data_IF_945983909646
#
_entry.id   IF_945983909646
#
_cell.length_a   1.000
_cell.length_b   1.000
_cell.length_c   1.000
_cell.angle_alpha   90.00
_cell.angle_beta   90.00
_cell.angle_gamma   90.00
#
_symmetry.space_group_name_H-M   'P 1'
#
loop_
_entity.id
_entity.type
_entity.pdbx_description
1 polymer ?
#
# COMPACT_ATOMS: atom_id res chain seq x y z
N UNK A 1 38.57 -50.36 54.79
CA UNK A 1 38.61 -48.94 54.89
C UNK A 1 38.76 -48.39 54.25
N UNK A 2 37.55 -47.75 53.26
CA UNK A 2 37.71 -47.43 51.72
C UNK A 2 37.15 -46.09 52.19
N UNK A 3 38.68 -44.54 52.04
CA UNK A 3 37.86 -43.70 51.63
C UNK A 3 36.76 -43.08 50.76
N UNK A 4 35.65 -42.44 50.86
CA UNK A 4 34.80 -41.71 49.89
C UNK A 4 35.40 -40.60 49.41
N UNK A 5 36.10 -39.70 48.71
CA UNK A 5 36.06 -38.38 48.18
C UNK A 5 34.88 -37.90 47.24
N UNK A 6 34.16 -37.38 48.04
CA UNK A 6 33.19 -36.15 47.71
C UNK A 6 33.51 -34.94 46.85
N UNK A 7 33.69 -35.23 45.37
CA UNK A 7 33.55 -34.03 44.32
C UNK A 7 32.48 -33.13 44.05
N UNK A 8 32.62 -31.73 45.32
CA UNK A 8 31.43 -30.93 44.60
C UNK A 8 31.58 -30.44 43.78
N UNK A 9 31.20 -30.33 42.58
CA UNK A 9 30.58 -29.60 41.08
C UNK A 9 29.74 -28.62 41.30
N UNK A 10 30.17 -27.09 41.81
CA UNK A 10 29.17 -25.96 41.98
C UNK A 10 28.94 -25.73 40.26
N UNK A 11 27.62 -25.73 39.91
CA UNK A 11 27.20 -25.67 38.78
C UNK A 11 26.47 -23.63 39.34
N UNK A 12 27.40 -22.99 38.81
CA UNK A 12 26.76 -21.63 38.38
C UNK A 12 25.76 -21.18 37.75
N UNK A 13 24.12 -21.83 37.47
CA UNK A 13 23.03 -21.16 36.60
C UNK A 13 23.64 -19.64 36.95
N UNK A 14 23.53 -18.83 35.84
CA UNK A 14 23.28 -17.31 36.11
C UNK A 14 21.92 -17.73 35.02
N UNK A 15 20.86 -17.55 36.08
CA UNK A 15 19.31 -17.18 35.43
C UNK A 15 19.31 -15.59 35.62
N UNK A 16 19.35 -15.48 34.01
CA UNK A 16 19.20 -14.13 33.82
C UNK A 16 17.29 -13.63 34.21
N UNK A 17 17.23 -13.27 35.19
CA UNK A 17 15.81 -12.97 35.49
C UNK A 17 15.64 -11.37 34.58
N UNK A 18 14.63 -12.06 33.78
CA UNK A 18 13.99 -10.50 32.89
C UNK A 18 13.39 -9.59 34.51
N UNK A 19 13.67 -8.31 34.71
CA UNK A 19 13.09 -7.44 36.09
C UNK A 19 11.75 -7.62 35.39
N UNK A 20 10.66 -7.93 36.44
CA UNK A 20 9.08 -7.57 36.42
C UNK A 20 9.33 -6.14 35.62
N UNK A 21 7.94 -6.10 35.05
CA UNK A 21 7.54 -4.94 34.41
C UNK A 21 7.14 -3.82 35.96
N UNK A 22 7.80 -3.05 35.87
CA UNK A 22 7.16 -1.70 37.14
C UNK A 22 5.80 -1.61 36.89
N UNK A 23 5.01 -2.18 38.09
CA UNK A 23 3.37 -1.65 37.85
C UNK A 23 3.23 -0.34 37.52
N UNK A 24 3.94 0.57 38.41
CA UNK A 24 3.70 2.01 38.24
C UNK A 24 4.01 2.36 36.80
N UNK A 25 5.13 2.19 35.90
CA UNK A 25 4.95 2.53 35.20
C UNK A 25 4.00 2.28 34.13
N UNK A 26 3.69 0.56 34.52
CA UNK A 26 2.20 0.05 33.29
C UNK A 26 0.95 1.22 33.68
N UNK A 27 0.87 1.18 35.10
CA UNK A 27 -0.72 1.84 35.43
C UNK A 27 -0.16 3.54 34.70
N UNK A 28 0.99 4.23 34.47
CA UNK A 28 0.82 5.24 33.72
C UNK A 28 0.36 5.17 32.16
N UNK A 29 1.05 4.40 31.50
CA UNK A 29 1.15 3.93 30.58
C UNK A 29 -0.45 3.64 30.05
N UNK A 30 -1.04 2.99 30.92
CA UNK A 30 -2.65 2.89 30.72
C UNK A 30 -3.26 3.95 30.91
N UNK A 31 -2.99 4.43 31.93
CA UNK A 31 -4.10 5.83 32.13
C UNK A 31 -3.42 6.85 30.83
N UNK A 32 -2.73 7.13 30.84
CA UNK A 32 -2.50 8.53 29.15
C UNK A 32 -2.74 7.48 28.07
N UNK A 33 -2.63 6.53 27.89
CA UNK A 33 -2.79 5.70 26.66
C UNK A 33 -4.53 5.52 26.54
N UNK A 34 -5.68 5.31 27.41
CA UNK A 34 -6.86 4.76 27.58
C UNK A 34 -7.60 6.05 27.96
N UNK A 35 -7.19 7.20 28.42
CA UNK A 35 -8.17 8.15 29.17
C UNK A 35 -7.42 9.68 28.81
N UNK A 36 -6.27 10.11 28.48
CA UNK A 36 -5.89 11.15 27.69
C UNK A 36 -5.10 10.83 26.03
N UNK A 37 -5.68 9.94 25.51
CA UNK A 37 -4.67 9.50 24.07
C UNK A 37 -5.00 10.67 23.08
N UNK A 38 -4.10 10.69 22.08
CA UNK A 38 -3.89 11.64 21.20
C UNK A 38 -3.92 10.76 19.90
N UNK A 39 -4.23 9.39 19.78
CA UNK A 39 -4.45 8.77 18.65
C UNK A 39 -5.03 8.80 17.71
N UNK A 40 -6.75 9.31 17.73
CA UNK A 40 -7.43 9.82 17.36
C UNK A 40 -7.05 11.64 16.43
N UNK A 41 -6.42 12.32 17.18
CA UNK A 41 -6.27 13.63 16.72
C UNK A 41 -4.66 13.24 15.88
N UNK A 42 -3.92 12.57 15.81
CA UNK A 42 -3.26 11.99 14.76
C UNK A 42 -3.29 11.27 13.94
N UNK A 43 -4.33 10.65 14.01
CA UNK A 43 -5.19 9.83 12.75
C UNK A 43 -6.13 10.81 11.91
N UNK A 44 -6.33 11.92 12.57
CA UNK A 44 -7.19 13.10 11.91
C UNK A 44 -5.99 13.89 10.74
N UNK A 45 -5.05 14.41 11.34
CA UNK A 45 -3.82 14.64 10.96
C UNK A 45 -3.45 13.60 9.45
N UNK A 46 -3.36 12.35 9.89
CA UNK A 46 -2.96 11.87 8.63
C UNK A 46 -3.65 11.46 7.69
N UNK A 47 -4.73 11.46 7.81
CA UNK A 47 -5.96 10.91 7.14
C UNK A 47 -6.58 11.96 6.41
N UNK A 48 -7.05 13.17 7.19
CA UNK A 48 -8.14 14.14 6.94
C UNK A 48 -7.62 15.06 6.32
N UNK A 49 -6.41 15.72 6.83
CA UNK A 49 -5.78 17.05 7.03
C UNK A 49 -4.65 16.91 5.47
N UNK A 50 -4.02 15.98 5.61
CA UNK A 50 -2.73 15.85 4.84
C UNK A 50 -2.79 15.41 3.44
N UNK A 51 -4.79 14.73 3.49
CA UNK A 51 -4.93 13.63 2.02
C UNK A 51 -4.29 12.41 1.73
N UNK A 52 -4.02 12.19 0.88
CA UNK A 52 -4.15 10.84 0.02
C UNK A 52 -2.12 10.82 0.50
N UNK A 53 -1.44 9.52 0.30
CA UNK A 53 0.14 10.02 0.76
C UNK A 53 0.73 8.87 -0.01
N UNK A 54 0.95 8.98 -1.43
CA UNK A 54 1.47 7.64 -2.14
C UNK A 54 2.61 8.34 -2.43
N UNK A 55 3.40 6.87 -2.54
CA UNK A 55 5.12 7.34 -1.99
C UNK A 55 5.63 8.16 -3.13
N UNK A 56 6.56 8.95 -2.67
CA UNK A 56 7.05 10.36 -3.28
C UNK A 56 6.72 11.43 -3.96
N UNK A 57 4.65 10.91 -3.24
CA UNK A 57 3.90 12.57 -3.34
C UNK A 57 4.03 13.60 -2.74
N UNK A 58 3.66 14.81 -3.21
CA UNK A 58 3.47 15.97 -2.20
C UNK A 58 2.64 15.68 -1.09
N UNK A 59 1.43 14.79 -1.27
CA UNK A 59 1.01 14.59 0.00
C UNK A 59 1.66 13.83 1.10
N UNK A 60 2.27 12.52 0.41
CA UNK A 60 3.66 11.72 1.54
C UNK A 60 4.36 12.93 2.27
N UNK A 61 5.15 14.05 1.19
CA UNK A 61 5.94 15.12 1.49
C UNK A 61 5.29 15.75 2.95
N UNK A 62 3.80 16.44 2.66
CA UNK A 62 3.39 17.15 3.62
C UNK A 62 3.10 16.44 4.85
N UNK A 63 2.61 15.22 4.65
CA UNK A 63 2.32 14.10 5.82
C UNK A 63 3.94 14.07 6.45
N UNK A 64 5.19 13.93 6.15
CA UNK A 64 5.86 13.96 6.72
C UNK A 64 6.60 14.91 7.65
N UNK A 65 6.31 16.37 6.99
CA UNK A 65 7.02 17.46 7.46
C UNK A 65 6.21 17.82 8.88
N UNK A 66 4.65 17.24 8.84
CA UNK A 66 3.93 17.42 9.71
C UNK A 66 3.99 16.53 10.85
N UNK A 67 4.42 15.22 10.76
CA UNK A 67 5.12 14.15 11.66
C UNK A 67 6.58 14.81 12.50
N UNK A 68 6.82 15.69 11.39
CA UNK A 68 8.56 15.79 12.08
C UNK A 68 8.27 17.06 12.72
N UNK A 69 7.70 17.90 12.13
CA UNK A 69 7.21 19.18 13.19
C UNK A 69 6.51 18.41 14.65
N UNK A 70 6.15 17.53 14.90
CA UNK A 70 4.50 17.10 15.72
C UNK A 70 5.90 16.20 16.70
N UNK A 71 6.40 15.70 16.18
CA UNK A 71 7.37 14.75 16.75
C UNK A 71 8.58 16.08 18.07
N UNK A 72 8.77 16.90 17.27
CA UNK A 72 9.56 17.86 17.77
C UNK A 72 8.90 18.88 18.92
N UNK A 73 7.56 18.89 18.47
CA UNK A 73 6.45 19.89 19.54
C UNK A 73 6.50 19.17 20.89
N UNK A 74 6.22 17.53 20.70
CA UNK A 74 6.40 16.91 22.05
C UNK A 74 7.62 16.60 22.52
N UNK A 75 8.64 17.61 22.09
CA UNK A 75 10.44 17.35 22.68
C UNK A 75 10.39 15.72 22.47
N UNK A 76 10.70 14.93 21.40
CA UNK A 76 11.49 14.20 21.26
C UNK A 76 12.73 14.95 20.24
N UNK A 77 14.32 14.22 20.46
CA UNK A 77 14.78 14.25 19.62
C UNK A 77 15.50 14.03 18.73
N UNK A 78 16.32 14.39 17.68
CA UNK A 78 16.90 14.27 16.25
C UNK A 78 15.38 14.19 15.09
N UNK A 79 14.33 15.06 15.58
CA UNK A 79 13.13 14.22 14.55
C UNK A 79 13.68 14.90 13.40
N UNK A 80 14.13 14.55 12.13
CA UNK A 80 14.08 14.90 11.15
C UNK A 80 13.92 13.78 9.98
N UNK A 81 13.67 13.97 8.24
CA UNK A 81 13.44 13.19 7.60
C UNK A 81 14.49 12.58 7.26
N UNK A 82 15.06 11.38 7.15
CA UNK A 82 16.13 10.79 6.30
C UNK A 82 15.87 9.88 5.01
N UNK A 83 16.93 10.31 4.05
CA UNK A 83 16.75 9.59 3.07
C UNK A 83 17.37 7.97 3.21
N UNK A 84 16.33 7.34 2.34
CA UNK A 84 17.24 5.90 2.35
C UNK A 84 17.56 5.30 1.13
N UNK A 85 17.67 6.34 0.28
CA UNK A 85 17.72 6.57 -1.56
C UNK A 85 17.09 7.10 -2.29
N UNK A 86 17.27 6.32 -3.62
CA UNK A 86 16.31 6.80 -5.00
C UNK A 86 15.21 6.11 -4.76
N UNK A 87 13.81 6.65 -4.43
CA UNK A 87 12.71 5.69 -4.96
C UNK A 87 12.12 6.08 -6.39
N UNK A 88 12.73 7.24 -7.17
CA UNK A 88 12.02 7.87 -8.37
C UNK A 88 10.90 8.92 -8.39
N UNK A 89 10.39 9.39 -9.39
CA UNK A 89 9.48 10.29 -9.04
C UNK A 89 7.88 9.97 -8.77
N UNK A 90 7.90 10.91 -7.77
CA UNK A 90 6.54 11.08 -7.38
C UNK A 90 5.14 11.55 -8.36
N UNK A 91 3.99 11.44 -8.11
CA UNK A 91 2.84 11.67 -9.08
C UNK A 91 1.68 11.75 -8.07
N UNK A 92 0.76 12.25 -8.53
CA UNK A 92 -0.55 12.86 -7.75
C UNK A 92 -1.45 13.02 -8.99
N UNK A 93 -3.02 12.79 -8.32
CA UNK A 93 -4.00 12.95 -9.20
C UNK A 93 -4.69 14.81 -8.69
N UNK A 94 -4.47 15.61 -10.50
CA UNK A 94 -4.97 17.04 -9.95
C UNK A 94 -6.87 16.68 -10.18
N UNK A 95 -7.41 16.52 -11.28
CA UNK A 95 -8.21 16.22 -11.00
C UNK A 95 -9.14 14.99 -12.13
N UNK A 96 -9.85 14.16 -11.63
CA UNK A 96 -10.48 12.84 -12.69
C UNK A 96 -12.21 13.33 -12.62
N UNK A 97 -12.77 12.69 -13.94
CA UNK A 97 -13.86 12.52 -13.94
C UNK A 97 -13.67 11.16 -15.05
N UNK A 98 -15.05 10.46 -14.85
CA UNK A 98 -15.36 9.26 -15.94
C UNK A 98 -17.37 9.38 -15.45
N UNK A 99 -17.69 9.54 -17.19
CA UNK A 99 -19.05 9.21 -17.20
C UNK A 99 -19.33 8.13 -18.11
N UNK A 100 -20.12 7.13 -18.33
CA UNK A 100 -21.06 6.61 -19.36
C UNK A 100 -22.00 8.08 -19.77
N UNK A 101 -22.14 8.25 -21.25
CA UNK A 101 -23.13 9.04 -21.69
C UNK A 101 -24.46 8.21 -23.00
N UNK A 102 -23.51 7.00 -22.89
CA UNK A 102 -24.67 6.32 -23.87
C UNK A 102 -24.06 4.68 -23.63
N UNK A 103 -25.63 3.91 -22.99
CA UNK A 103 -26.67 4.31 -23.51
C UNK A 103 -27.84 5.11 -22.52
N UNK A 104 -27.16 5.30 -21.58
CA UNK A 104 -27.52 6.08 -20.31
C UNK A 104 -26.33 7.01 -19.82
N UNK A 105 -26.49 8.12 -19.14
CA UNK A 105 -25.83 8.87 -18.36
C UNK A 105 -25.80 8.01 -16.53
N UNK A 106 -24.38 7.19 -16.75
CA UNK A 106 -24.17 7.14 -15.26
C UNK A 106 -22.96 7.35 -15.09
N UNK A 107 -22.56 7.68 -13.84
CA UNK A 107 -21.20 8.28 -13.45
C UNK A 107 -20.57 6.92 -12.91
N UNK A 108 -19.18 6.70 -13.03
CA UNK A 108 -18.00 5.49 -12.71
C UNK A 108 -17.74 5.61 -11.66
N UNK A 109 -17.31 4.48 -10.83
CA UNK A 109 -16.75 4.35 -9.54
C UNK A 109 -15.67 4.08 -9.89
N UNK A 110 -14.17 5.05 -10.17
CA UNK A 110 -13.04 5.16 -10.77
C UNK A 110 -12.27 5.58 -9.65
N UNK A 111 -10.75 5.23 -10.41
CA UNK A 111 -9.42 6.12 -10.08
C UNK A 111 -8.45 5.71 -10.95
N UNK A 112 -7.38 6.79 -11.36
CA UNK A 112 -6.61 6.88 -12.51
C UNK A 112 -5.31 6.48 -11.38
N UNK A 113 -4.64 4.98 -12.42
CA UNK A 113 -4.07 4.43 -12.01
C UNK A 113 -2.31 5.50 -11.47
N UNK A 114 -1.92 4.28 -10.67
CA UNK A 114 -0.52 5.17 -9.96
C UNK A 114 0.69 5.76 -11.14
N UNK A 115 0.78 6.50 -11.11
CA UNK A 115 1.96 6.91 -12.37
C UNK A 115 1.71 6.91 -13.69
N UNK A 116 0.58 6.93 -13.91
CA UNK A 116 -0.06 6.86 -15.58
C UNK A 116 -0.15 8.19 -15.85
N UNK A 117 0.15 8.99 -16.93
CA UNK A 117 -0.73 10.51 -17.62
C UNK A 117 -1.96 10.46 -17.20
N UNK A 118 -2.29 12.06 -17.35
CA UNK A 118 -3.95 12.58 -17.50
C UNK A 118 -4.07 12.41 -19.47
N UNK A 119 -5.40 12.31 -19.52
CA UNK A 119 -5.63 12.70 -20.79
C UNK A 119 -5.08 13.72 -21.27
N UNK A 120 -5.41 13.98 -22.68
CA UNK A 120 -4.82 15.36 -23.57
C UNK A 120 -6.22 15.81 -23.35
N UNK A 121 -6.96 16.47 -22.49
CA UNK A 121 -7.98 17.44 -22.15
C UNK A 121 -9.32 16.59 -21.60
N UNK A 122 -10.55 16.96 -21.97
CA UNK A 122 -11.53 16.19 -22.34
C UNK A 122 -11.96 15.20 -23.22
N UNK A 123 -11.89 14.22 -23.02
CA UNK A 123 -12.37 12.93 -23.99
C UNK A 123 -13.67 12.52 -23.89
N UNK A 124 -14.39 12.20 -24.77
CA UNK A 124 -15.60 11.62 -25.10
C UNK A 124 -15.39 11.06 -26.37
N UNK A 125 -15.59 9.44 -25.90
CA UNK A 125 -15.35 8.43 -27.38
C UNK A 125 -16.24 7.29 -27.37
N UNK A 126 -16.57 6.58 -28.12
CA UNK A 126 -17.37 5.42 -27.96
C UNK A 126 -15.88 4.53 -27.60
N UNK A 127 -16.23 3.48 -26.54
CA UNK A 127 -15.76 2.59 -26.22
C UNK A 127 -15.26 1.66 -27.22
N UNK A 128 -14.10 0.66 -27.17
CA UNK A 128 -13.77 -0.33 -28.05
C UNK A 128 -13.40 -1.59 -26.98
N UNK A 129 -14.12 -2.30 -27.09
CA UNK A 129 -13.60 -3.65 -26.86
C UNK A 129 -12.78 -4.35 -27.21
N UNK A 130 -11.61 -4.43 -27.02
CA UNK A 130 -10.42 -5.23 -27.18
C UNK A 130 -10.44 -7.19 -26.49
N UNK A 131 -10.52 -7.99 -27.72
CA UNK A 131 -10.37 -9.22 -27.03
C UNK A 131 -9.34 -9.92 -27.92
N UNK A 132 -7.90 -10.35 -27.18
CA UNK A 132 -7.03 -10.39 -27.70
C UNK A 132 -6.43 -11.87 -26.39
N UNK A 133 -6.36 -12.88 -27.29
CA UNK A 133 -5.88 -14.50 -26.38
C UNK A 133 -4.49 -14.54 -27.27
N UNK A 134 -3.74 -13.90 -27.75
CA UNK A 134 -2.66 -13.93 -28.78
C UNK A 134 -1.95 -12.40 -29.34
N UNK A 135 -1.11 -12.42 -29.17
CA UNK A 135 0.11 -11.43 -30.19
C UNK A 135 -0.74 -11.42 -31.37
N UNK A 136 -1.32 -12.04 -32.16
CA UNK A 136 -1.79 -11.85 -33.44
C UNK A 136 -2.97 -11.57 -33.23
N UNK A 137 -3.91 -11.40 -32.63
CA UNK A 137 -5.17 -10.70 -32.28
C UNK A 137 -5.34 -9.30 -32.22
N UNK A 138 -4.25 -8.96 -32.25
CA UNK A 138 -4.01 -7.37 -31.53
C UNK A 138 -4.10 -6.62 -33.23
N UNK A 139 -3.61 -7.73 -34.06
CA UNK A 139 -3.48 -6.84 -35.77
C UNK A 139 -5.00 -6.40 -36.03
N UNK A 140 -5.96 -6.94 -35.42
CA UNK A 140 -6.89 -6.52 -35.69
C UNK A 140 -7.81 -5.04 -35.57
N UNK A 141 -6.83 -4.49 -34.25
CA UNK A 141 -7.04 -3.23 -34.04
C UNK A 141 -6.19 -2.31 -34.15
N UNK A 142 -5.40 -2.57 -35.00
CA UNK A 142 -4.40 -1.67 -35.81
C UNK A 142 -4.74 -0.98 -36.51
N UNK A 143 -4.28 0.65 -36.28
CA UNK A 143 -4.67 1.70 -37.33
C UNK A 143 -6.23 2.35 -36.91
N UNK A 144 -7.10 1.72 -35.54
CA UNK A 144 -8.72 1.88 -34.97
C UNK A 144 -8.48 2.28 -33.70
N UNK A 145 -7.47 2.63 -33.11
CA UNK A 145 -7.46 3.05 -31.30
C UNK A 145 -7.16 4.33 -30.96
N UNK A 146 -6.93 5.41 -32.03
CA UNK A 146 -6.11 6.54 -32.26
C UNK A 146 -7.32 7.26 -31.43
N UNK A 147 -6.70 8.17 -30.15
CA UNK A 147 -8.11 8.90 -29.12
C UNK A 147 -8.97 8.23 -28.91
N UNK A 148 -9.52 6.76 -28.89
CA UNK A 148 -10.22 6.05 -28.78
C UNK A 148 -10.29 5.66 -27.08
N UNK A 149 -11.61 5.67 -26.30
CA UNK A 149 -11.75 4.71 -25.11
C UNK A 149 -11.54 3.48 -25.65
N UNK A 150 -10.56 2.77 -24.54
CA UNK A 150 -10.72 0.96 -25.11
C UNK A 150 -10.87 0.41 -23.75
N UNK A 151 -10.89 -0.79 -23.84
CA UNK A 151 -11.52 -1.49 -22.58
C UNK A 151 -11.48 -3.08 -23.26
N UNK A 152 -10.55 -4.11 -22.44
CA UNK A 152 -10.11 -5.35 -22.33
C UNK A 152 -11.54 -6.16 -21.86
N UNK A 153 -11.67 -6.87 -23.20
CA UNK A 153 -12.31 -7.86 -22.97
C UNK A 153 -12.02 -9.26 -21.42
N UNK A 154 -11.74 -8.86 -20.63
CA UNK A 154 -11.27 -9.50 -18.93
C UNK A 154 -12.02 -9.25 -17.79
N UNK A 155 -12.24 -9.70 -16.70
CA UNK A 155 -13.05 -9.31 -15.55
C UNK A 155 -13.88 -10.31 -15.48
N UNK A 156 -13.91 -10.90 -13.88
CA UNK A 156 -14.00 -12.06 -13.43
C UNK A 156 -15.57 -11.64 -12.87
N UNK A 157 -16.71 -12.43 -13.01
CA UNK A 157 -17.83 -12.55 -12.68
C UNK A 157 -18.19 -11.90 -10.92
N UNK A 158 -18.78 -11.10 -10.18
CA UNK A 158 -18.69 -10.76 -9.31
C UNK A 158 -19.39 -12.05 -8.45
N UNK A 159 -18.98 -12.62 -7.56
CA UNK A 159 -19.64 -13.59 -6.58
C UNK A 159 -19.93 -13.26 -4.74
N UNK A 160 -21.05 -13.07 -5.04
CA UNK A 160 -21.67 -13.06 -3.77
C UNK A 160 -21.25 -14.03 -2.49
N UNK A 161 -20.25 -13.55 -1.50
CA UNK A 161 -20.65 -14.93 -0.70
C UNK A 161 -21.57 -14.88 0.93
N UNK A 162 -21.80 -15.61 1.12
CA UNK A 162 -22.56 -15.78 2.20
C UNK A 162 -21.65 -15.85 3.74
N UNK A 163 -20.25 -16.32 3.43
CA UNK A 163 -19.61 -16.00 4.47
C UNK A 163 -19.20 -14.14 4.94
N UNK A 164 -19.28 -13.97 6.26
CA UNK A 164 -18.81 -13.03 6.77
C UNK A 164 -17.32 -12.35 6.49
N UNK A 165 -17.35 -11.04 6.03
CA UNK A 165 -16.23 -10.47 5.89
C UNK A 165 -15.23 -10.56 7.13
N UNK A 166 -15.39 -10.53 8.38
CA UNK A 166 -15.13 -10.66 9.24
C UNK A 166 -15.09 -11.74 10.27
N UNK A 167 -14.64 -12.86 10.26
CA UNK A 167 -14.47 -13.79 11.09
C UNK A 167 -13.84 -13.77 12.77
N UNK A 168 -14.23 -14.07 13.19
CA UNK A 168 -13.55 -14.05 15.23
C UNK A 168 -12.88 -15.41 14.67
N UNK A 169 -11.47 -15.53 14.73
CA UNK A 169 -10.77 -16.58 14.97
C UNK A 169 -10.99 -17.31 16.07
N UNK A 170 -11.36 -18.46 16.06
CA UNK A 170 -11.13 -19.53 17.66
C UNK A 170 -10.14 -19.94 18.04
N UNK A 171 -10.43 -19.57 19.89
CA UNK A 171 -9.22 -19.80 20.32
C UNK A 171 -8.01 -21.07 20.02
N UNK A 172 -8.91 -22.00 19.84
CA UNK A 172 -7.64 -23.54 19.05
C UNK A 172 -6.88 -22.84 17.49
N UNK A 173 -7.50 -21.68 16.82
CA UNK A 173 -7.52 -21.50 15.62
C UNK A 173 -5.38 -20.36 16.10
N UNK A 174 -5.82 -19.75 17.25
CA UNK A 174 -5.26 -18.65 18.11
C UNK A 174 -4.11 -19.23 18.65
N UNK A 175 -4.72 -20.22 19.11
CA UNK A 175 -3.33 -21.21 19.80
C UNK A 175 -2.56 -21.89 18.39
N UNK A 176 -2.79 -22.31 17.48
CA UNK A 176 -2.40 -22.94 16.55
C UNK A 176 -1.22 -21.92 15.50
N UNK A 177 -1.82 -20.67 15.42
CA UNK A 177 -1.22 -19.80 15.13
C UNK A 177 0.12 -18.92 16.08
N UNK A 178 0.00 -19.21 16.81
CA UNK A 178 0.85 -18.68 18.54
C UNK A 178 2.46 -20.43 18.30
N UNK A 179 1.46 -21.44 18.00
CA UNK A 179 2.73 -22.15 18.20
C UNK A 179 3.33 -22.84 16.64
N UNK A 180 3.08 -21.97 15.76
CA UNK A 180 3.71 -22.17 14.06
C UNK A 180 4.76 -21.89 14.24
N UNK A 181 5.72 -22.64 13.91
CA UNK A 181 7.23 -22.85 13.58
C UNK A 181 7.45 -21.93 12.90
N UNK A 182 8.80 -21.44 12.43
CA UNK A 182 9.33 -20.84 11.24
C UNK A 182 8.96 -21.82 10.41
N UNK A 183 8.60 -21.50 8.67
CA UNK A 183 9.04 -22.87 8.01
C UNK A 183 10.24 -22.77 7.90
N UNK A 184 11.07 -24.16 7.39
CA UNK A 184 12.56 -23.88 7.22
C UNK A 184 12.64 -23.30 5.58
N UNK A 185 13.38 -22.47 5.31
CA UNK A 185 14.03 -21.85 4.14
C UNK A 185 14.58 -22.93 3.32
N UNK A 186 13.27 -22.94 1.88
CA UNK A 186 13.36 -23.72 0.97
C UNK A 186 12.11 -24.79 1.13
N UNK A 187 10.87 -24.89 1.77
CA UNK A 187 10.22 -25.35 2.49
C UNK A 187 8.58 -25.43 1.62
N UNK A 188 8.98 -24.19 1.14
CA UNK A 188 8.02 -23.94 -0.27
C UNK A 188 8.24 -24.19 -1.70
N UNK A 189 9.20 -25.17 -1.64
CA UNK A 189 10.03 -25.07 -3.23
C UNK A 189 9.45 -26.63 -4.26
N UNK A 190 8.28 -26.77 -3.14
CA UNK A 190 7.77 -28.65 -4.06
C UNK A 190 6.93 -27.95 -5.43
N UNK A 191 7.96 -28.64 -5.93
CA UNK A 191 7.64 -28.41 -7.93
C UNK A 191 6.19 -28.59 -7.79
N UNK A 192 5.07 -27.82 -8.24
CA UNK A 192 3.74 -28.41 -7.88
C UNK A 192 3.51 -29.07 -9.48
N UNK A 193 3.01 -30.14 -8.88
CA UNK A 193 2.45 -31.22 -10.89
C UNK A 193 2.18 -30.00 -11.86
N UNK A 194 2.40 -29.99 -12.80
CA UNK A 194 1.65 -28.47 -13.79
C UNK A 194 2.51 -27.13 -13.56
N UNK A 195 3.47 -26.93 -12.92
CA UNK A 195 4.55 -25.70 -12.56
C UNK A 195 4.91 -25.39 -14.04
N UNK A 196 5.33 -26.27 -14.71
CA UNK A 196 5.74 -25.64 -16.21
C UNK A 196 4.82 -25.12 -17.02
N UNK A 197 3.95 -25.67 -17.21
CA UNK A 197 2.33 -25.58 -17.84
C UNK A 197 2.11 -24.25 -17.63
N UNK A 198 1.81 -23.93 -16.03
CA UNK A 198 1.09 -22.74 -15.62
C UNK A 198 2.12 -21.49 -15.88
N UNK A 199 3.96 -21.79 -15.55
CA UNK A 199 4.90 -20.62 -16.13
C UNK A 199 4.89 -20.53 -17.31
N UNK A 200 4.71 -21.59 -18.28
CA UNK A 200 4.12 -20.80 -19.98
C UNK A 200 3.50 -20.29 -19.83
N UNK A 201 2.18 -20.57 -19.60
CA UNK A 201 0.83 -19.61 -19.90
C UNK A 201 1.08 -17.99 -18.83
N UNK A 202 1.86 -18.02 -17.99
CA UNK A 202 2.07 -17.13 -17.44
C UNK A 202 3.15 -16.13 -18.15
N UNK A 203 3.94 -16.55 -18.78
CA UNK A 203 4.72 -16.26 -20.28
C UNK A 203 4.07 -15.47 -20.83
N UNK A 204 3.41 -16.22 -21.46
CA UNK A 204 2.51 -16.13 -22.40
C UNK A 204 1.91 -14.97 -22.26
N UNK A 205 0.71 -14.81 -21.14
CA UNK A 205 -0.06 -13.79 -20.70
C UNK A 205 0.69 -12.39 -20.56
N UNK A 206 2.01 -12.37 -19.89
CA UNK A 206 3.10 -11.29 -19.81
C UNK A 206 3.27 -10.59 -21.50
N UNK A 207 3.59 -11.84 -22.74
CA UNK A 207 3.76 -11.26 -23.62
C UNK A 207 2.91 -10.43 -24.07
N UNK A 208 1.73 -11.10 -24.26
CA UNK A 208 0.53 -10.57 -24.56
C UNK A 208 -0.02 -9.07 -24.34
N UNK A 209 0.14 -8.66 -22.51
CA UNK A 209 -0.23 -7.78 -22.08
C UNK A 209 1.43 -6.81 -22.61
N UNK A 210 2.50 -7.04 -22.70
CA UNK A 210 3.38 -6.15 -23.18
C UNK A 210 2.95 -5.80 -24.74
N UNK A 211 2.77 -6.64 -25.83
CA UNK A 211 2.90 -6.22 -26.76
C UNK A 211 1.39 -5.40 -26.84
N UNK A 212 -0.10 -5.52 -26.09
CA UNK A 212 -0.67 -4.83 -26.20
C UNK A 212 -0.36 -3.32 -25.91
N UNK A 213 0.31 -3.30 -24.29
CA UNK A 213 0.74 -2.37 -24.10
C UNK A 213 1.72 -1.15 -24.43
N UNK A 214 2.00 -1.99 -25.28
CA UNK A 214 3.04 -0.92 -26.89
C UNK A 214 1.99 -0.78 -27.96
N UNK A 215 1.01 -1.71 -28.44
CA UNK A 215 0.20 -1.08 -29.45
C UNK A 215 -0.62 0.21 -28.81
N UNK A 216 -1.17 0.01 -27.62
CA UNK A 216 -2.18 1.25 -27.04
C UNK A 216 -0.97 2.77 -27.45
N UNK A 217 0.17 2.58 -26.84
CA UNK A 217 1.11 3.85 -26.92
C UNK A 217 1.19 3.74 -28.42
N UNK A 218 1.61 3.01 -28.78
CA UNK A 218 1.63 3.26 -30.56
C UNK A 218 0.50 4.15 -31.29
N UNK A 219 -0.64 3.79 -30.83
CA UNK A 219 -1.49 4.18 -31.44
C UNK A 219 -2.51 5.58 -30.87
N UNK A 220 -1.95 5.97 -29.71
CA UNK A 220 -1.99 6.33 -28.93
C UNK A 220 -3.39 7.19 -28.73
N UNK A 221 -3.84 6.14 -27.95
CA UNK A 221 -5.56 5.68 -27.17
C UNK A 221 -5.51 6.75 -26.01
N UNK A 222 -7.00 6.94 -26.37
CA UNK A 222 -7.10 8.41 -25.47
C UNK A 222 -7.11 8.38 -23.61
N UNK A 223 -8.00 6.83 -23.66
CA UNK A 223 -8.34 6.06 -22.21
C UNK A 223 -8.39 4.69 -22.36
N UNK A 224 -7.50 4.35 -21.42
CA UNK A 224 -7.13 2.72 -21.07
C UNK A 224 -8.72 2.53 -20.15
N UNK A 225 -9.49 1.70 -19.72
CA UNK A 225 -10.62 1.15 -18.98
C UNK A 225 -9.38 -0.58 -18.17
N UNK A 226 -9.54 -0.44 -17.07
CA UNK A 226 -9.33 -1.84 -16.55
C UNK A 226 -10.01 -2.29 -15.43
N UNK A 227 -10.47 -3.05 -15.04
CA UNK A 227 -11.35 -3.96 -14.05
C UNK A 227 -10.46 -4.07 -12.69
N UNK A 228 -11.04 -3.43 -12.22
CA UNK A 228 -10.64 -3.18 -10.31
C UNK A 228 -11.02 -4.55 -9.76
N UNK A 229 -9.70 -4.86 -8.86
CA UNK A 229 -10.40 -5.63 -7.69
C UNK A 229 -11.43 -5.21 -7.16
N UNK A 230 -12.33 -6.22 -6.47
CA UNK A 230 -12.98 -5.72 -5.26
C UNK A 230 -14.90 -6.00 -5.66
N UNK A 231 -15.89 -5.18 -4.65
CA UNK A 231 -17.15 -5.33 -5.28
C UNK A 231 -17.93 -5.06 -3.97
N UNK A 232 -19.38 -5.50 -4.25
CA UNK A 232 -19.83 -4.74 -3.25
C UNK A 232 -19.59 -3.22 -2.83
N UNK A 233 -19.43 -2.35 -3.64
CA UNK A 233 -18.78 -0.64 -3.08
C UNK A 233 -17.29 -1.08 -2.65
N UNK A 234 -16.49 -1.76 -2.48
CA UNK A 234 -15.20 -1.87 -2.14
C UNK A 234 -14.74 -1.63 -3.59
N UNK A 235 -13.60 -0.63 -3.71
CA UNK A 235 -12.58 -0.79 -4.76
C UNK A 235 -11.18 -0.57 -4.66
N UNK A 236 -10.51 -1.23 -4.92
CA UNK A 236 -8.96 -1.37 -4.81
C UNK A 236 -8.35 -1.02 -6.01
N UNK A 237 -7.11 -0.01 -6.21
CA UNK A 237 -6.33 0.41 -6.90
C UNK A 237 -4.64 -0.25 -6.84
N UNK A 238 -4.32 -0.23 -8.20
CA UNK A 238 -2.47 -0.16 -8.26
C UNK A 238 -2.26 0.79 -8.97
N UNK A 239 -0.62 0.22 -9.37
CA UNK A 239 0.05 1.17 -9.91
C UNK A 239 -0.06 0.90 -11.73
N UNK A 240 0.03 1.39 -12.74
CA UNK A 240 -0.62 1.78 -13.83
C UNK A 240 0.86 1.70 -14.69
N UNK A 241 2.03 2.43 -14.35
CA UNK A 241 2.98 2.74 -14.56
C UNK A 241 3.88 2.57 -13.83
N UNK A 242 5.87 2.20 -14.03
CA UNK A 242 6.49 2.46 -13.33
C UNK A 242 7.08 4.31 -12.67
N UNK A 243 7.33 4.10 -11.47
CA UNK A 243 8.08 5.61 -11.04
C UNK A 243 9.58 5.86 -10.99
N UNK A 244 10.18 4.78 -12.23
CA UNK A 244 11.54 4.89 -12.27
C UNK A 244 11.52 6.31 -13.05
N UNK A 245 12.73 6.94 -12.91
CA UNK A 245 13.03 8.56 -13.65
C UNK A 245 13.04 8.38 -15.41
N UNK A 246 13.89 6.87 -15.71
CA UNK A 246 13.33 6.32 -17.20
C UNK A 246 12.46 5.59 -17.45
N UNK A 247 11.14 5.73 -16.82
CA UNK A 247 10.39 4.64 -16.78
C UNK A 247 10.03 5.64 -18.50
N UNK A 248 9.58 4.06 -19.62
CA UNK A 248 8.71 4.51 -20.51
C UNK A 248 7.33 4.82 -20.42
N UNK A 249 7.14 5.98 -21.39
CA UNK A 249 5.62 6.47 -21.49
C UNK A 249 4.58 5.62 -21.60
N UNK A 250 3.73 5.36 -21.12
CA UNK A 250 2.43 4.90 -20.68
C UNK A 250 1.29 5.22 -21.09
N UNK A 251 -0.26 4.70 -21.92
CA UNK A 251 -1.16 5.23 -22.33
C UNK A 251 -2.10 6.13 -20.96
N UNK A 252 -2.70 6.65 -20.68
CA UNK A 252 -3.81 6.90 -19.54
C UNK A 252 -4.37 5.67 -19.19
N UNK A 253 -4.66 5.36 -17.95
CA UNK A 253 -5.26 4.55 -17.09
C UNK A 253 -5.95 4.66 -15.98
N UNK A 254 -7.30 4.24 -16.37
CA UNK A 254 -8.85 4.43 -15.50
C UNK A 254 -8.95 2.98 -15.00
N UNK A 255 -8.60 2.46 -13.77
CA UNK A 255 -8.97 1.41 -12.85
C UNK A 255 -10.33 1.79 -12.39
N UNK A 256 -11.79 0.81 -13.02
CA UNK A 256 -13.05 0.84 -13.05
C UNK A 256 -13.48 0.27 -12.27
N UNK A 257 -14.45 0.17 -11.12
CA UNK A 257 -15.29 -0.67 -10.01
C UNK A 257 -15.64 -1.80 -10.95
N UNK A 258 -15.54 -2.72 -10.17
CA UNK A 258 -16.01 -4.46 -11.10
C UNK A 258 -17.35 -4.23 -11.04
N UNK A 259 -18.36 -3.37 -10.68
CA UNK A 259 -19.64 -3.44 -11.18
C UNK A 259 -19.57 -2.80 -12.58
N UNK A 260 -19.35 -1.04 -12.10
CA UNK A 260 -19.29 -0.53 -13.61
C UNK A 260 -18.34 -1.23 -14.69
N UNK A 261 -17.15 -2.04 -14.61
CA UNK A 261 -16.72 -2.09 -15.52
C UNK A 261 -17.32 -3.69 -16.32
N UNK A 262 -18.14 -4.50 -15.40
CA UNK A 262 -18.75 -5.66 -15.81
C UNK A 262 -20.03 -5.10 -16.60
N UNK A 263 -20.65 -4.06 -16.05
CA UNK A 263 -22.01 -3.32 -17.21
C UNK A 263 -21.25 -2.63 -18.26
N UNK A 264 -20.49 -2.46 -18.43
CA UNK A 264 -19.89 -2.01 -19.82
C UNK A 264 -19.48 -3.03 -20.54
N UNK A 265 -18.97 -4.02 -20.16
CA UNK A 265 -18.52 -5.29 -20.73
C UNK A 265 -19.57 -6.07 -21.29
N UNK A 266 -20.95 -6.00 -20.58
CA UNK A 266 -22.25 -6.53 -20.98
C UNK A 266 -22.99 -6.07 -22.38
N UNK A 267 -23.13 -4.86 -22.25
CA UNK A 267 -23.22 -3.68 -23.02
C UNK A 267 -22.43 -4.52 -24.39
N UNK A 268 -21.37 -4.04 -24.14
CA UNK A 268 -20.19 -4.29 -25.18
C UNK A 268 -19.98 -5.16 -26.07
N UNK A 269 -20.41 -6.44 -25.32
CA UNK A 269 -20.51 -8.31 -25.91
C UNK A 269 -21.89 -8.44 -26.34
N UNK A 270 -23.05 -8.05 -26.13
CA UNK A 270 -24.29 -7.33 -26.65
C UNK A 270 -24.43 -7.06 -27.84
N UNK A 271 -23.81 -6.46 -28.26
CA UNK A 271 -23.80 -5.02 -29.03
C UNK A 271 -24.14 -4.00 -29.23
N UNK A 272 -24.48 -3.31 -27.86
CA UNK A 272 -25.01 -2.05 -27.40
C UNK A 272 -23.79 -1.10 -27.75
N UNK A 273 -24.12 -0.34 -28.33
CA UNK A 273 -22.60 0.59 -28.27
C UNK A 273 -23.27 1.33 -26.88
N UNK A 274 -21.98 2.02 -26.17
CA UNK A 274 -20.97 2.51 -25.45
C UNK A 274 -20.31 3.91 -25.27
N UNK A 275 -20.65 4.67 -25.22
CA UNK A 275 -19.86 6.00 -25.06
C UNK A 275 -19.48 6.42 -23.82
N UNK A 276 -18.41 7.01 -23.47
CA UNK A 276 -17.72 7.52 -22.19
C UNK A 276 -17.37 8.92 -22.43
N UNK A 277 -17.53 9.73 -21.28
CA UNK A 277 -16.78 10.63 -21.38
C UNK A 277 -15.80 11.12 -19.89
N UNK A 278 -14.57 11.46 -20.27
CA UNK A 278 -13.67 11.58 -19.24
C UNK A 278 -12.89 12.60 -19.47
N UNK A 279 -12.08 13.16 -18.24
CA UNK A 279 -11.42 14.12 -18.08
C UNK A 279 -10.51 13.94 -16.77
N UNK A 280 -8.92 13.56 -16.99
CA UNK A 280 -7.93 12.93 -16.23
C UNK A 280 -6.90 14.06 -16.51
N UNK A 281 -6.44 15.07 -15.27
CA UNK A 281 -5.12 15.38 -14.79
C UNK A 281 -4.24 14.98 -13.70
N UNK A 282 -3.30 15.17 -14.15
CA UNK A 282 -1.88 14.20 -13.09
C UNK A 282 -1.04 15.05 -13.54
N UNK A 283 -0.19 15.01 -12.43
CA UNK A 283 1.27 15.48 -12.22
C UNK A 283 2.04 15.21 -11.94
N UNK A 284 3.56 14.98 -12.04
CA UNK A 284 4.57 14.06 -12.03
C UNK A 284 5.40 15.03 -11.15
N UNK A 285 6.28 14.52 -10.03
CA UNK A 285 7.50 15.38 -9.55
C UNK A 285 8.43 14.91 -9.13
N UNK A 286 9.67 15.16 -10.23
CA UNK A 286 10.71 14.56 -10.46
C UNK A 286 11.99 15.59 -9.89
N UNK A 287 12.30 16.25 -9.37
CA UNK A 287 12.74 17.54 -8.71
C UNK A 287 13.88 16.45 -7.66
N UNK A 288 12.87 15.97 -7.11
CA UNK A 288 13.39 15.35 -5.60
C UNK A 288 12.97 13.58 -5.49
N UNK A 289 13.92 12.63 -6.47
CA UNK A 289 13.74 11.36 -6.88
C UNK A 289 13.92 10.51 -5.47
N UNK A 290 14.13 11.16 -4.77
CA UNK A 290 15.06 10.31 -2.53
C UNK A 290 13.38 10.12 -2.11
N UNK A 291 13.71 9.02 -1.96
CA UNK A 291 12.62 8.50 -0.28
C UNK A 291 13.14 8.72 0.73
N UNK A 292 12.17 9.15 1.51
CA UNK A 292 12.43 9.56 3.29
C UNK A 292 11.85 8.66 4.04
N UNK A 293 12.35 8.40 5.41
CA UNK A 293 11.86 8.02 6.59
C UNK A 293 11.35 9.40 7.71
N UNK A 294 10.73 9.19 8.46
CA UNK A 294 10.44 10.18 9.69
C UNK A 294 11.11 9.36 10.78
N UNK A 295 12.52 10.03 11.38
CA UNK A 295 13.05 9.72 12.33
C UNK A 295 12.83 10.46 13.59
N UNK A 296 12.71 10.06 14.45
CA UNK A 296 12.70 10.84 15.53
C UNK A 296 13.36 9.77 17.13
N UNK A 297 13.43 10.48 17.95
CA UNK A 297 14.37 9.62 19.39
C UNK A 297 13.28 10.21 20.80
N UNK A 298 13.35 9.20 21.48
CA UNK A 298 13.90 9.46 22.99
C UNK A 298 15.24 8.65 23.31
N UNK A 299 16.04 9.90 24.06
CA UNK A 299 17.47 9.42 24.46
C UNK A 299 17.71 8.45 25.49
N UNK A 300 18.05 7.44 25.71
CA UNK A 300 18.40 6.08 26.52
C UNK A 300 19.36 7.00 28.03
N UNK A 301 19.36 7.03 29.03
CA UNK A 301 19.66 7.42 29.99
C UNK A 301 21.14 6.48 30.32
N UNK A 302 21.16 4.64 30.52
CA UNK A 302 22.38 4.01 30.41
C UNK A 302 23.27 4.49 29.98
N UNK A 303 24.59 4.74 30.47
CA UNK A 303 25.86 4.57 29.81
C UNK A 303 26.41 3.99 28.61
N UNK A 304 25.96 2.44 28.71
CA UNK A 304 26.46 1.34 28.34
C UNK A 304 25.55 1.29 27.14
N UNK A 305 24.11 1.59 27.30
CA UNK A 305 23.09 1.08 26.33
C UNK A 305 22.61 2.12 25.94
N UNK A 306 22.60 3.78 26.35
CA UNK A 306 22.07 4.53 25.19
C UNK A 306 22.20 4.60 24.04
N UNK A 307 23.39 3.97 23.05
CA UNK A 307 23.64 3.82 22.06
C UNK A 307 22.79 2.67 21.25
N UNK A 308 22.52 1.48 22.08
CA UNK A 308 21.34 0.41 21.86
C UNK A 308 20.04 1.01 21.12
N UNK A 309 19.38 0.33 20.26
CA UNK A 309 18.45 1.57 19.56
C UNK A 309 17.14 0.22 20.16
N UNK A 310 15.86 0.64 20.52
CA UNK A 310 15.06 -0.24 20.38
C UNK A 310 13.87 0.68 19.56
N UNK A 311 14.04 0.01 18.05
CA UNK A 311 12.93 0.33 16.84
C UNK A 311 11.35 0.28 17.31
N UNK A 312 10.47 1.03 17.17
CA UNK A 312 9.38 0.95 16.77
C UNK A 312 9.10 2.13 15.37
N UNK A 313 8.02 1.32 14.62
CA UNK A 313 7.90 2.14 13.20
C UNK A 313 6.92 1.54 12.73
N UNK A 314 6.65 2.10 11.72
CA UNK A 314 5.76 1.49 10.25
C UNK A 314 5.93 2.07 9.14
N UNK A 315 5.34 1.74 8.14
CA UNK A 315 5.41 2.69 6.67
C UNK A 315 4.47 3.56 6.75
N UNK A 316 4.64 4.59 6.54
CA UNK A 316 4.03 6.01 6.09
C UNK A 316 3.42 6.36 5.17
N UNK A 317 3.56 5.50 3.93
CA UNK A 317 2.52 5.52 2.48
C UNK A 317 1.48 5.33 2.27
N UNK A 318 0.27 5.84 1.58
CA UNK A 318 -0.72 4.66 1.30
C UNK A 318 -0.72 4.88 -0.19
N UNK A 319 -1.72 4.39 -0.36
CA UNK A 319 -2.40 4.58 -1.81
C UNK A 319 -3.31 5.96 -2.05
N UNK A 320 -3.05 6.28 -3.15
CA UNK A 320 -3.67 7.35 -4.20
C UNK A 320 -5.17 7.70 -4.02
N UNK A 321 -5.96 6.53 -3.98
CA UNK A 321 -7.58 6.50 -4.36
C UNK A 321 -8.68 6.85 -3.08
N UNK A 322 -7.85 7.06 -1.63
CA UNK A 322 -8.31 6.80 -0.42
C UNK A 322 -7.15 7.90 0.81
N UNK A 323 -7.73 7.72 1.39
CA UNK A 323 -6.84 8.35 2.43
C UNK A 323 -5.80 7.35 3.91
N UNK A 324 -5.66 6.25 3.29
CA UNK A 324 -4.53 5.21 4.12
C UNK A 324 -5.11 4.86 5.16
N UNK A 325 -6.25 4.99 5.64
CA UNK A 325 -6.77 4.69 7.28
C UNK A 325 -5.96 3.45 8.20
N UNK A 326 -6.30 2.51 7.41
CA UNK A 326 -6.22 0.91 7.60
C UNK A 326 -4.72 0.74 7.22
N UNK A 327 -4.54 0.99 5.91
CA UNK A 327 -2.98 1.09 5.54
C UNK A 327 -2.79 2.30 4.87
N UNK A 328 -1.51 2.87 5.72
CA UNK A 328 -1.43 2.10 7.21
C UNK A 328 -1.55 3.48 8.28
N UNK A 329 -2.26 4.45 7.67
CA UNK A 329 -2.70 5.78 9.03
C UNK A 329 -3.08 5.16 10.95
N UNK A 330 -3.32 3.66 10.58
CA UNK A 330 -3.43 3.15 12.13
C UNK A 330 -2.47 3.25 12.70
N UNK A 331 -1.67 2.05 11.85
CA UNK A 331 -0.38 1.96 12.87
C UNK A 331 0.95 2.98 12.76
N UNK A 332 0.85 4.34 11.49
CA UNK A 332 1.51 5.02 12.02
C UNK A 332 1.26 5.90 13.28
N UNK A 333 -0.46 5.82 13.57
CA UNK A 333 -0.70 6.53 14.54
C UNK A 333 -0.81 5.81 16.03
N UNK A 334 -0.84 4.77 15.79
CA UNK A 334 -0.17 3.94 17.37
C UNK A 334 1.26 4.29 17.96
N UNK A 335 2.47 4.47 16.57
CA UNK A 335 3.51 4.51 16.83
C UNK A 335 3.81 6.04 17.53
N UNK A 336 3.36 6.64 16.68
CA UNK A 336 3.38 8.16 17.16
C UNK A 336 2.97 8.67 18.30
N UNK A 337 1.50 8.07 18.86
CA UNK A 337 0.94 7.84 20.62
C UNK A 337 2.00 7.03 21.10
N UNK A 338 2.29 6.34 20.71
CA UNK A 338 3.38 5.31 21.95
C UNK A 338 4.47 6.04 22.37
N UNK A 339 5.30 7.06 21.86
CA UNK A 339 6.09 8.35 21.55
C UNK A 339 5.77 9.49 22.54
N UNK A 340 4.32 9.41 22.68
CA UNK A 340 4.15 10.83 22.49
C UNK A 340 4.06 10.11 24.13
N UNK A 341 3.06 9.11 24.38
CA UNK A 341 2.89 8.71 25.90
C UNK A 341 4.25 8.48 26.48
N UNK A 342 5.20 7.78 26.05
CA UNK A 342 6.75 7.88 27.25
C UNK A 342 6.86 8.77 27.53
N UNK A 343 7.26 10.01 26.17
CA UNK A 343 7.39 11.32 26.69
C UNK A 343 6.54 11.96 27.15
N UNK A 344 5.48 11.34 27.36
CA UNK A 344 4.18 12.99 28.74
C UNK A 344 4.63 12.14 30.16
N UNK A 345 4.92 11.24 30.37
CA UNK A 345 4.91 10.69 31.64
C UNK A 345 6.56 10.32 32.09
N UNK A 346 7.61 11.06 31.33
CA UNK A 346 9.03 11.20 31.44
C UNK A 346 9.78 10.48 31.75
N UNK A 347 9.13 9.15 30.85
CA UNK A 347 9.86 7.57 31.26
C UNK A 347 11.44 7.86 30.44
N UNK A 348 11.87 7.04 31.21
CA UNK A 348 13.34 7.34 31.24
C UNK A 348 14.27 6.02 30.52
N UNK A 349 14.22 5.87 29.51
CA UNK A 349 14.64 4.54 29.00
C UNK A 349 16.07 4.00 29.10
N UNK A 350 16.64 2.82 29.46
CA UNK A 350 17.73 2.80 29.36
C UNK A 350 18.55 2.79 27.83
N UNK A 351 17.77 2.00 26.58
CA UNK A 351 18.38 2.33 25.43
C UNK A 351 17.72 3.52 25.11
N UNK A 352 18.12 4.02 23.38
CA UNK A 352 17.18 4.82 22.62
C UNK A 352 16.20 4.25 22.36
N UNK A 353 14.79 4.92 22.42
CA UNK A 353 13.95 4.87 21.75
C UNK A 353 13.79 5.25 20.20
N UNK A 354 13.83 4.69 19.25
CA UNK A 354 13.61 5.70 17.84
C UNK A 354 12.64 4.82 17.49
N UNK A 355 11.71 6.02 16.38
CA UNK A 355 10.33 6.18 15.82
C UNK A 355 10.83 6.09 14.10
N UNK A 356 10.83 5.09 13.41
CA UNK A 356 10.61 5.16 12.32
C UNK A 356 9.46 4.92 11.24
#
# INVERSE_FOLDING_TARGET
RFTTTALALGFCVSVFAQDAPDAAIIQKLRKEGLENSKVMDIAFNLTDVNGPRLSNSPGLKRAQEWAVKQLTDWGLKNAHLESWGTFGKGWQIDKYYAATTLPYYHALIASPKAWTPGTNGPIKSSVVLIKADSVSDLAKYKGKLAGKIVMMDAGAPLQSGLKPDFNRYADSTLTQMADAKPMAAGARGGQRPGANNMMAQMMKMREVRAAMSAMLVEEKVGLILTYARGGQGTFFTSNGASYALDAKPVSPELEVAAEDYLHILRLLRAGKPVELEADIKTSFYDQDPQGYNVIAEIPGTDKKLKEELVMIGGHFDSWHAGTGATDNAAGSAVMMEAVRILKSIDFKPKRTIRIA
#
